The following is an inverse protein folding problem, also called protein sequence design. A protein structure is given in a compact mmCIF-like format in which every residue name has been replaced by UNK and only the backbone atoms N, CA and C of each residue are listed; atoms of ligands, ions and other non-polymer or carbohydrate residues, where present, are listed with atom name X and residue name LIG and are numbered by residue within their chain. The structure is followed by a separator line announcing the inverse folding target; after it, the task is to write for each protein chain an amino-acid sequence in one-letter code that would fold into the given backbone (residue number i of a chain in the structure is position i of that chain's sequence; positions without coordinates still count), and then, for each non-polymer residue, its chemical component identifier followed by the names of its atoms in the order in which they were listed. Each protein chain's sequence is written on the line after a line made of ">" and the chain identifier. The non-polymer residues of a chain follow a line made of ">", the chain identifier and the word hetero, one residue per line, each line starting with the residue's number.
data_IF_444092163746
#
_entry.id   IF_444092163746
#
_cell.length_a   1.000
_cell.length_b   1.000
_cell.length_c   1.000
_cell.angle_alpha   90.00
_cell.angle_beta   90.00
_cell.angle_gamma   90.00
#
_symmetry.space_group_name_H-M   'P 1'
#
loop_
_entity.id
_entity.type
_entity.pdbx_description
1 polymer ?
#
# COMPACT_ATOMS: atom_id res chain seq x y z
N UNK A 1 9.87 -10.36 -10.07
CA UNK A 1 10.39 -10.02 -9.21
C UNK A 1 10.21 -10.38 -7.80
N UNK A 2 11.16 -11.23 -6.89
CA UNK A 2 11.41 -11.60 -5.98
C UNK A 2 11.08 -10.19 -4.69
N UNK A 3 9.93 -10.28 -4.12
CA UNK A 3 10.03 -10.16 -2.88
C UNK A 3 10.88 -10.07 -1.86
N UNK A 4 11.62 -8.73 -0.85
CA UNK A 4 12.78 -8.78 -0.17
C UNK A 4 11.68 -9.06 1.22
N UNK A 5 12.73 -9.63 1.85
CA UNK A 5 12.46 -9.51 3.43
C UNK A 5 11.61 -8.66 4.15
N UNK A 6 12.25 -7.25 3.38
CA UNK A 6 11.60 -6.25 4.41
C UNK A 6 9.90 -5.41 3.34
N UNK A 7 10.23 -6.47 2.08
CA UNK A 7 8.94 -6.13 1.55
C UNK A 7 7.57 -7.04 2.21
N UNK A 8 8.05 -7.88 2.54
CA UNK A 8 7.27 -9.07 3.15
C UNK A 8 6.60 -8.86 4.26
N UNK A 9 7.59 -8.25 5.36
CA UNK A 9 7.56 -7.57 6.46
C UNK A 9 6.44 -6.83 6.15
N UNK A 10 6.46 -5.92 5.68
CA UNK A 10 5.79 -4.02 5.11
C UNK A 10 4.07 -5.07 4.61
N UNK A 11 4.30 -5.72 3.77
CA UNK A 11 2.83 -6.69 3.67
C UNK A 11 2.55 -6.99 4.53
N UNK A 12 2.75 -7.78 5.32
CA UNK A 12 2.58 -8.50 6.34
C UNK A 12 2.43 -7.51 7.53
N UNK A 13 2.44 -6.53 7.64
CA UNK A 13 1.83 -5.43 8.62
C UNK A 13 0.91 -4.89 8.10
N UNK A 14 0.85 -4.65 6.75
CA UNK A 14 -0.50 -3.82 5.94
C UNK A 14 -1.65 -5.21 5.73
N UNK A 15 -1.49 -6.77 6.19
CA UNK A 15 -2.34 -7.60 5.68
C UNK A 15 -2.73 -7.67 7.61
N UNK A 16 -1.98 -7.35 8.32
CA UNK A 16 -2.76 -7.16 9.92
C UNK A 16 -3.00 -6.06 10.32
N UNK A 17 -3.14 -4.67 9.73
CA UNK A 17 -3.85 -3.77 9.68
C UNK A 17 -5.24 -3.99 8.81
N UNK A 18 -5.17 -4.48 7.78
CA UNK A 18 -6.79 -4.61 7.24
C UNK A 18 -7.51 -5.68 8.13
N UNK A 19 -7.01 -6.85 8.81
CA UNK A 19 -7.53 -7.79 9.76
C UNK A 19 -8.25 -7.04 11.09
N UNK A 20 -7.57 -6.02 11.67
CA UNK A 20 -7.77 -4.93 12.23
C UNK A 20 -9.17 -4.42 11.91
N UNK A 21 -8.96 -3.53 11.34
CA UNK A 21 -10.25 -3.10 10.37
C UNK A 21 -11.10 -4.48 10.46
N UNK A 22 -11.11 -4.82 9.90
CA UNK A 22 -12.47 -6.21 9.36
C UNK A 22 -13.10 -6.38 10.88
N UNK A 23 -11.75 -6.81 11.94
CA UNK A 23 -12.65 -6.92 13.45
C UNK A 23 -13.32 -6.28 13.75
N UNK A 24 -12.89 -4.29 13.75
CA UNK A 24 -13.38 -3.58 13.80
C UNK A 24 -14.32 -3.22 13.90
N UNK A 25 -14.79 -3.50 12.55
CA UNK A 25 -15.84 -3.20 11.61
C UNK A 25 -17.42 -3.91 11.92
N UNK A 26 -17.03 -5.31 12.02
CA UNK A 26 -17.70 -6.21 12.87
C UNK A 26 -18.07 -5.72 14.25
N UNK A 27 -17.12 -5.55 14.99
CA UNK A 27 -17.58 -5.37 16.01
C UNK A 27 -18.64 -3.71 16.41
N UNK A 28 -18.39 -2.88 15.27
CA UNK A 28 -19.44 -1.80 15.49
C UNK A 28 -20.89 -2.36 14.69
N UNK A 29 -20.92 -2.84 13.73
CA UNK A 29 -21.80 -4.02 12.86
C UNK A 29 -22.46 -3.94 13.90
N UNK A 30 -22.02 -5.31 15.31
CA UNK A 30 -23.19 -5.69 16.45
C UNK A 30 -24.11 -5.34 16.68
N UNK A 31 -24.01 -3.64 17.00
CA UNK A 31 -24.91 -2.77 17.12
C UNK A 31 -26.01 -2.82 16.91
N UNK A 32 -27.64 -2.08 17.28
CA UNK A 32 -28.69 -2.23 16.64
C UNK A 32 -28.62 -0.99 16.68
N UNK A 33 -28.73 -0.38 15.52
CA UNK A 33 -29.17 1.36 15.33
C UNK A 33 -30.42 1.39 16.02
N UNK A 34 -31.48 0.41 16.03
CA UNK A 34 -33.10 0.53 16.51
C UNK A 34 -33.35 0.65 17.60
N UNK A 35 -32.09 0.49 18.36
CA UNK A 35 -32.08 0.82 20.37
C UNK A 35 -31.15 1.36 20.97
N UNK A 36 -30.78 2.57 19.66
CA UNK A 36 -30.33 3.60 20.50
C UNK A 36 -31.00 4.88 20.80
N UNK A 37 -30.49 5.10 21.85
CA UNK A 37 -31.19 6.23 23.37
C UNK A 37 -30.56 7.57 23.53
N UNK A 38 -30.88 8.37 23.50
CA UNK A 38 -29.65 9.89 23.42
C UNK A 38 -29.24 9.48 25.31
N UNK A 39 -28.10 9.96 25.15
CA UNK A 39 -27.20 9.39 26.31
C UNK A 39 -27.11 7.92 27.20
N UNK A 40 -27.55 7.27 26.40
CA UNK A 40 -27.54 5.55 26.47
C UNK A 40 -26.18 5.20 26.45
N UNK A 41 -26.25 4.31 27.38
CA UNK A 41 -24.71 3.67 27.17
C UNK A 41 -24.39 3.25 26.02
N UNK A 42 -25.40 2.37 25.71
CA UNK A 42 -25.27 1.49 24.40
C UNK A 42 -24.34 2.43 22.90
N UNK A 43 -25.44 3.70 22.73
CA UNK A 43 -24.98 4.54 22.24
C UNK A 43 -24.23 4.84 22.61
N UNK A 44 -23.16 5.37 23.36
CA UNK A 44 -21.85 5.82 23.71
C UNK A 44 -21.04 4.83 23.25
N UNK A 45 -21.09 3.02 24.02
CA UNK A 45 -20.28 1.88 23.57
C UNK A 45 -20.34 1.80 21.84
N UNK A 46 -21.52 2.64 21.17
CA UNK A 46 -21.48 2.23 19.54
C UNK A 46 -20.30 3.32 19.25
N UNK A 47 -20.63 4.49 19.79
CA UNK A 47 -19.43 5.79 19.20
C UNK A 47 -18.01 4.93 19.56
N UNK A 48 -17.88 4.55 20.63
CA UNK A 48 -16.38 4.58 21.37
C UNK A 48 -16.37 3.28 19.54
N UNK A 49 -16.69 2.44 19.37
CA UNK A 49 -16.34 1.14 18.65
C UNK A 49 -16.39 2.29 17.24
N UNK A 50 -16.93 2.54 16.78
CA UNK A 50 -16.79 3.70 15.62
C UNK A 50 -15.41 4.32 15.78
N UNK A 51 -15.27 5.36 16.73
CA UNK A 51 -14.18 5.84 17.20
C UNK A 51 -12.68 4.88 17.08
N UNK A 52 -13.04 3.74 17.35
CA UNK A 52 -11.86 2.24 17.29
C UNK A 52 -11.56 2.18 15.95
N UNK A 53 -12.53 1.68 14.84
CA UNK A 53 -12.40 1.76 13.37
C UNK A 53 -11.91 2.89 12.93
N UNK A 54 -12.24 4.07 12.81
CA UNK A 54 -11.40 4.87 12.71
C UNK A 54 -10.42 5.05 12.71
N UNK A 55 -9.25 4.88 14.36
CA UNK A 55 -7.92 4.63 14.19
C UNK A 55 -7.43 3.61 13.65
N UNK A 56 -7.96 2.11 13.51
CA UNK A 56 -7.45 1.55 12.70
C UNK A 56 -7.27 1.80 11.32
N UNK A 57 -8.51 2.43 10.83
CA UNK A 57 -8.26 3.01 9.55
C UNK A 57 -7.55 3.57 8.98
N UNK A 58 -7.03 4.74 9.75
CA UNK A 58 -6.24 5.68 9.86
C UNK A 58 -4.39 5.08 9.95
N UNK A 59 -4.43 4.10 10.96
CA UNK A 59 -3.38 3.43 11.19
C UNK A 59 -2.92 2.70 9.65
N UNK A 60 -3.72 1.85 9.05
CA UNK A 60 -3.67 1.17 7.68
C UNK A 60 -3.14 2.43 6.52
N UNK A 61 -3.99 3.48 6.59
CA UNK A 61 -3.38 4.61 5.49
C UNK A 61 -2.09 4.46 5.78
N UNK A 62 -1.72 5.13 7.20
CA UNK A 62 -0.18 5.52 6.91
C UNK A 62 0.44 4.27 6.67
N UNK A 63 0.33 3.32 6.59
CA UNK A 63 1.21 2.12 6.69
C UNK A 63 0.96 2.05 5.43
N UNK A 64 -0.06 2.31 4.47
CA UNK A 64 0.05 1.97 2.87
C UNK A 64 0.12 3.08 2.22
N UNK A 65 -0.07 4.11 2.63
CA UNK A 65 1.16 5.65 2.15
C UNK A 65 2.47 5.43 2.18
N UNK A 66 2.74 4.96 3.42
CA UNK A 66 4.62 4.50 3.55
C UNK A 66 4.80 3.34 2.87
N UNK A 67 3.76 2.39 2.67
CA UNK A 67 4.43 1.37 1.10
C UNK A 67 4.32 1.84 -0.23
N UNK A 68 3.42 2.86 -0.52
CA UNK A 68 3.39 3.04 -1.53
C UNK A 68 4.81 4.10 -2.34
N UNK A 69 4.94 4.79 -1.18
CA UNK A 69 5.86 5.53 -1.48
C UNK A 69 7.51 5.14 -2.06
N UNK A 70 7.41 3.77 -0.89
CA UNK A 70 8.93 3.18 -1.20
C UNK A 70 8.28 2.21 -2.64
N UNK A 71 7.38 1.60 -2.82
CA UNK A 71 7.06 1.22 -4.09
C UNK A 71 7.26 2.08 -5.04
N UNK A 72 6.78 3.32 -5.47
CA UNK A 72 7.28 4.31 -6.33
C UNK A 72 8.41 4.71 -6.81
N UNK A 73 9.05 5.47 -5.24
CA UNK A 73 10.68 5.03 -5.30
C UNK A 73 11.32 3.67 -6.38
N UNK A 74 11.12 2.51 -5.67
CA UNK A 74 11.89 1.29 -6.21
C UNK A 74 11.08 1.09 -7.67
N UNK A 75 10.29 1.23 -8.43
CA UNK A 75 9.47 1.71 -9.32
C UNK A 75 10.16 1.83 -10.42
N UNK A 76 10.18 3.68 -9.89
CA UNK A 76 11.26 4.82 -10.91
C UNK A 76 12.70 3.90 -10.75
N UNK A 77 13.21 3.64 -10.32
CA UNK A 77 14.79 3.56 -10.07
C UNK A 77 14.67 1.73 -10.97
N UNK A 78 14.40 1.31 -10.72
CA UNK A 78 14.00 -0.25 -11.68
C UNK A 78 13.67 0.31 -13.46
N UNK A 79 12.68 1.16 -13.18
CA UNK A 79 12.43 2.22 -14.81
C UNK A 79 13.73 2.79 -15.49
N UNK A 80 14.52 3.93 -14.39
CA UNK A 80 15.60 4.56 -14.59
C UNK A 80 16.70 3.37 -15.15
N UNK A 81 16.82 2.22 -14.40
CA UNK A 81 17.62 1.33 -14.82
C UNK A 81 17.30 0.50 -16.08
N UNK A 82 16.85 0.38 -16.53
CA UNK A 82 16.02 -0.42 -17.55
C UNK A 82 16.37 0.39 -18.77
N UNK A 83 15.61 1.92 -18.52
CA UNK A 83 16.02 2.69 -19.79
C UNK A 83 17.80 2.97 -19.88
N UNK A 84 18.11 3.00 -19.03
CA UNK A 84 19.89 2.79 -18.78
C UNK A 84 20.07 1.82 -20.01
N UNK A 85 20.05 0.81 -19.59
CA UNK A 85 20.52 -0.75 -20.45
C UNK A 85 19.79 -0.84 -21.47
N UNK A 86 18.66 -0.13 -21.63
CA UNK A 86 18.05 -0.02 -23.02
C UNK A 86 18.91 0.71 -24.15
N UNK A 87 19.28 2.19 -23.47
CA UNK A 87 19.82 3.36 -24.01
C UNK A 87 21.46 2.47 -24.41
N UNK A 88 21.49 1.76 -23.61
CA UNK A 88 23.53 1.51 -23.67
C UNK A 88 23.28 0.21 -24.73
N UNK A 89 22.20 -0.55 -24.95
CA UNK A 89 21.99 -1.65 -26.02
C UNK A 89 21.76 -0.97 -27.48
N UNK A 90 21.01 0.27 -26.99
CA UNK A 90 20.73 0.84 -28.72
C UNK A 90 22.02 1.36 -29.33
N UNK A 91 22.71 2.08 -28.22
CA UNK A 91 23.74 2.78 -28.46
C UNK A 91 24.59 1.62 -29.52
N UNK A 92 24.99 0.44 -28.88
CA UNK A 92 26.09 -0.29 -29.27
C UNK A 92 25.55 -1.36 -30.78
N UNK A 93 24.24 -1.54 -30.79
CA UNK A 93 23.73 -1.80 -31.88
C UNK A 93 23.79 -0.53 -32.89
N UNK A 94 23.58 0.61 -32.46
CA UNK A 94 23.21 1.66 -33.92
C UNK A 94 24.71 1.53 -34.13
N UNK A 95 25.63 1.75 -33.16
CA UNK A 95 27.08 2.03 -32.96
C UNK A 95 27.99 1.13 -34.29
N UNK A 96 27.69 -0.15 -34.12
CA UNK A 96 27.95 -0.88 -35.24
C UNK A 96 27.05 -1.12 -36.73
N UNK A 97 25.75 -0.83 -36.37
CA UNK A 97 25.20 -0.59 -37.87
C UNK A 97 25.43 0.71 -38.03
N UNK A 98 26.17 1.97 -37.50
CA UNK A 98 26.30 3.03 -38.21
C UNK A 98 27.55 3.30 -38.88
N UNK A 99 28.76 2.27 -38.42
CA UNK A 99 29.97 2.42 -38.96
C UNK A 99 29.77 1.05 -39.87
N UNK A 100 29.09 0.74 -40.01
CA UNK A 100 29.20 -0.44 -40.91
C UNK A 100 27.76 0.32 -42.18
N UNK A 101 27.51 1.30 -42.11
CA UNK A 101 26.48 1.99 -43.25
C UNK A 101 27.21 3.10 -43.75
N UNK A 102 28.24 3.93 -43.24
CA UNK A 102 29.00 4.48 -43.40
C UNK A 102 29.74 4.45 -44.13
N UNK A 103 30.25 2.80 -44.75
CA UNK A 103 31.08 2.07 -45.40
C UNK A 103 31.04 2.46 -47.03
#
# INVERSE_FOLDING_TARGET
>A
MALTQENIIAYTALDNALKDIIEKAKNASSYNVNYFCSGDKYLSDYVKSIGELRKSMSNYNTLFEDLMMELEIKEQELWEYEQSQAERNYYDEVGDNYGTANK
#
